data_IF_977363811438
#
_entry.id   IF_977363811438
#
_cell.length_a   1.000
_cell.length_b   1.000
_cell.length_c   1.000
_cell.angle_alpha   90.00
_cell.angle_beta   90.00
_cell.angle_gamma   90.00
#
_symmetry.space_group_name_H-M   'P 1'
#
loop_
_entity.id
_entity.type
_entity.pdbx_description
1 polymer ?
#
# COMPACT_ATOMS: atom_id res chain seq x y z
N UNK A 1 18.04 18.02 -6.23
CA UNK A 1 17.07 19.11 -6.86
C UNK A 1 16.01 18.27 -7.18
N UNK A 2 15.57 18.41 -7.10
CA UNK A 2 13.93 17.48 -6.92
C UNK A 2 12.79 18.61 -8.36
N UNK A 3 12.30 18.08 -9.34
CA UNK A 3 11.40 18.64 -10.09
C UNK A 3 10.10 18.78 -9.83
N UNK A 4 8.88 19.77 -9.23
CA UNK A 4 7.77 19.60 -9.18
C UNK A 4 6.85 19.86 -10.52
N UNK A 5 6.02 18.86 -11.17
CA UNK A 5 5.50 19.04 -12.50
C UNK A 5 4.14 20.16 -11.79
N UNK A 6 3.64 19.93 -10.99
CA UNK A 6 2.12 20.68 -10.86
C UNK A 6 3.15 22.12 -10.42
N UNK A 7 4.39 22.43 -10.57
CA UNK A 7 4.77 24.05 -10.52
C UNK A 7 5.78 23.97 -10.98
N UNK A 8 5.91 23.46 -12.18
CA UNK A 8 7.11 23.20 -13.69
C UNK A 8 8.22 24.25 -13.48
N UNK A 9 8.54 23.60 -12.16
CA UNK A 9 10.00 24.38 -11.84
C UNK A 9 10.67 23.36 -10.94
N UNK A 10 12.32 23.29 -10.92
CA UNK A 10 13.17 22.55 -9.50
C UNK A 10 12.64 23.33 -8.43
N UNK A 11 12.66 22.32 -7.22
CA UNK A 11 12.69 22.56 -6.05
C UNK A 11 13.99 21.99 -5.50
N UNK A 12 14.62 23.10 -4.14
CA UNK A 12 16.01 22.28 -3.16
C UNK A 12 15.16 21.59 -2.33
N UNK A 13 14.04 21.55 -1.63
CA UNK A 13 13.16 21.40 -0.40
C UNK A 13 11.84 20.65 -0.90
N UNK A 14 12.25 19.16 -0.48
CA UNK A 14 11.17 18.56 -0.29
C UNK A 14 10.77 17.67 0.86
N UNK A 15 9.46 17.32 0.98
CA UNK A 15 8.87 17.09 2.25
C UNK A 15 8.35 15.52 1.87
N UNK A 16 8.82 14.42 2.31
CA UNK A 16 8.31 12.85 1.62
C UNK A 16 6.94 12.45 2.48
N UNK A 17 5.88 11.94 1.31
CA UNK A 17 4.97 11.16 2.77
C UNK A 17 5.05 9.86 2.71
N UNK A 18 4.26 9.15 2.86
CA UNK A 18 4.64 7.47 2.85
C UNK A 18 3.09 7.68 2.97
N UNK A 19 2.75 6.62 2.11
CA UNK A 19 1.22 5.86 1.64
C UNK A 19 1.05 4.36 2.36
N UNK A 20 0.19 4.20 3.72
CA UNK A 20 0.07 3.11 4.02
C UNK A 20 -1.45 2.52 3.94
N UNK A 21 -1.28 1.37 3.81
CA UNK A 21 -2.76 0.29 3.83
C UNK A 21 -2.56 0.06 5.22
N UNK A 22 -4.31 0.19 5.70
CA UNK A 22 -4.63 -0.35 7.49
C UNK A 22 -5.92 -1.25 6.33
N UNK A 23 -5.71 -2.44 7.15
CA UNK A 23 -6.62 -3.23 6.66
C UNK A 23 -7.22 -3.81 8.04
N UNK A 24 -8.63 -4.12 7.80
CA UNK A 24 -9.16 -4.72 9.06
C UNK A 24 -10.25 -6.01 8.45
N UNK A 25 -11.09 -6.52 9.64
CA UNK A 25 -12.17 -7.56 9.13
C UNK A 25 -12.90 -6.71 8.17
N UNK A 26 -13.49 -5.47 7.87
CA UNK A 26 -14.21 -5.29 6.74
C UNK A 26 -14.14 -5.03 6.06
N UNK A 27 -12.69 -4.07 5.57
CA UNK A 27 -12.01 -3.44 4.38
C UNK A 27 -10.66 -2.85 4.75
N UNK A 28 -10.13 -2.19 3.15
CA UNK A 28 -8.95 -1.83 3.57
C UNK A 28 -9.02 -0.26 3.06
N UNK A 29 -8.25 0.49 3.77
CA UNK A 29 -8.42 2.41 3.74
C UNK A 29 -6.98 2.80 3.30
N UNK A 30 -6.66 3.43 2.39
CA UNK A 30 -4.73 4.31 1.95
C UNK A 30 -4.99 5.19 2.62
N UNK A 31 -3.91 5.59 3.95
CA UNK A 31 -3.59 6.67 4.41
C UNK A 31 -2.47 7.31 3.66
N UNK A 32 -2.05 8.62 3.51
CA UNK A 32 -1.18 9.31 3.42
C UNK A 32 -0.36 10.16 5.18
N UNK A 33 0.44 9.52 5.29
CA UNK A 33 0.88 10.37 6.35
C UNK A 33 1.68 10.85 6.14
N UNK A 34 1.71 12.06 6.78
CA UNK A 34 3.11 13.59 6.76
C UNK A 34 4.02 13.08 8.19
N UNK A 35 5.01 13.70 8.13
CA UNK A 35 6.54 13.32 8.78
C UNK A 35 5.77 13.33 10.07
N UNK A 36 5.42 14.11 10.67
CA UNK A 36 5.00 14.44 12.32
C UNK A 36 4.33 12.68 12.22
N UNK A 37 2.74 12.80 11.53
CA UNK A 37 2.36 11.81 12.09
C UNK A 37 2.90 10.51 11.80
N UNK A 38 3.65 10.39 10.76
CA UNK A 38 4.74 8.94 10.91
C UNK A 38 6.10 8.97 11.77
N UNK A 39 6.35 10.09 12.49
CA UNK A 39 6.50 9.99 13.99
C UNK A 39 6.03 9.65 15.32
N UNK A 40 5.13 10.22 15.04
CA UNK A 40 4.16 9.79 16.40
C UNK A 40 3.83 8.50 16.21
N UNK A 41 3.34 7.80 15.26
CA UNK A 41 2.36 6.71 14.75
C UNK A 41 3.41 5.78 14.83
N UNK A 42 4.90 6.07 13.68
CA UNK A 42 6.06 4.63 13.81
C UNK A 42 6.89 4.53 14.07
N UNK A 43 7.49 5.44 15.38
CA UNK A 43 8.35 6.19 15.76
C UNK A 43 9.94 6.51 14.93
N UNK A 44 9.39 6.97 13.64
CA UNK A 44 10.11 6.90 12.20
C UNK A 44 9.65 7.98 11.67
N UNK A 45 10.64 9.16 11.08
CA UNK A 45 10.11 10.10 10.12
C UNK A 45 9.70 9.36 8.54
N UNK A 46 9.11 10.14 7.50
CA UNK A 46 9.06 9.32 6.50
C UNK A 46 10.42 9.23 5.83
N UNK A 47 11.74 10.20 5.76
CA UNK A 47 12.69 9.91 5.12
C UNK A 47 13.33 8.60 5.14
N UNK A 48 13.21 8.40 6.99
CA UNK A 48 14.12 7.28 7.14
C UNK A 48 13.51 6.10 6.76
N UNK A 49 11.88 6.17 6.45
CA UNK A 49 11.68 4.79 5.85
C UNK A 49 11.59 5.13 4.33
N UNK A 50 11.87 5.80 3.91
CA UNK A 50 12.32 5.61 2.39
C UNK A 50 14.13 5.62 2.38
N UNK A 51 15.00 5.37 3.36
CA UNK A 51 16.27 4.99 3.33
C UNK A 51 16.12 3.53 3.38
N UNK A 52 16.48 3.08 2.27
CA UNK A 52 16.53 1.37 1.74
C UNK A 52 15.77 0.79 0.71
N UNK A 53 14.62 1.98 0.13
CA UNK A 53 14.00 2.05 -0.91
C UNK A 53 14.87 2.29 -2.25
N UNK A 54 15.03 1.00 -2.69
CA UNK A 54 15.62 1.44 -4.34
C UNK A 54 15.45 2.62 -4.84
N UNK A 55 16.25 3.56 -5.48
CA UNK A 55 15.97 4.76 -5.79
C UNK A 55 14.79 4.73 -7.42
N UNK A 56 15.13 3.56 -7.91
CA UNK A 56 13.87 3.14 -8.86
C UNK A 56 12.87 2.55 -8.42
N UNK A 57 12.54 2.14 -7.36
CA UNK A 57 11.17 2.13 -6.66
C UNK A 57 10.53 3.38 -6.23
N UNK A 58 11.22 4.47 -5.86
CA UNK A 58 11.00 5.37 -5.28
C UNK A 58 10.36 6.46 -6.63
N UNK A 59 10.50 6.20 -7.58
CA UNK A 59 10.14 6.66 -9.01
C UNK A 59 8.99 6.18 -9.36
N UNK A 60 8.78 4.89 -9.65
CA UNK A 60 7.61 4.05 -9.45
C UNK A 60 6.17 4.49 -8.78
N UNK A 61 6.66 4.49 -7.58
CA UNK A 61 5.39 4.91 -6.30
C UNK A 61 5.03 6.33 -6.30
N UNK A 62 6.07 7.06 -7.31
CA UNK A 62 4.91 9.08 -7.47
C UNK A 62 4.53 8.92 -8.57
N UNK A 63 4.55 7.86 -9.70
CA UNK A 63 3.84 8.21 -10.70
C UNK A 63 2.73 7.00 -11.01
N UNK A 64 1.92 5.73 -10.22
CA UNK A 64 1.33 4.99 -10.08
C UNK A 64 0.01 5.14 -8.84
N UNK A 65 -0.82 6.32 -9.48
CA UNK A 65 -1.79 6.22 -8.95
C UNK A 65 -2.41 4.68 -9.25
N UNK A 66 -2.12 3.62 -8.19
CA UNK A 66 -3.07 2.24 -8.52
C UNK A 66 -3.93 1.80 -7.72
N UNK A 67 -4.73 1.75 -8.91
CA UNK A 67 -6.16 1.45 -8.53
C UNK A 67 -6.11 -0.01 -8.03
N UNK A 68 -5.75 -0.33 -7.05
CA UNK A 68 -6.07 -2.07 -6.44
C UNK A 68 -7.13 -2.16 -5.82
N UNK A 69 -8.35 -2.87 -6.96
CA UNK A 69 -9.23 -3.13 -6.78
C UNK A 69 -9.39 -4.10 -5.78
N UNK A 70 -10.70 -4.31 -5.58
CA UNK A 70 -11.13 -4.90 -4.39
C UNK A 70 -10.30 -6.54 -3.93
N UNK A 71 -9.94 -7.54 -3.05
CA UNK A 71 -9.15 -8.68 -3.44
C UNK A 71 -10.26 -9.76 -3.82
N UNK A 72 -10.00 -10.67 -4.88
CA UNK A 72 -11.10 -11.78 -5.54
C UNK A 72 -11.11 -12.70 -4.20
N UNK A 73 -12.62 -12.68 -3.33
CA UNK A 73 -12.91 -13.52 -2.24
C UNK A 73 -13.21 -14.99 -3.26
N UNK A 74 -12.19 -15.68 -2.46
CA UNK A 74 -11.99 -17.27 -3.11
C UNK A 74 -13.48 -17.63 -2.39
N UNK A 75 -14.11 -18.17 -2.87
CA UNK A 75 -15.43 -18.46 -2.45
C UNK A 75 -15.32 -19.97 -1.86
N UNK A 76 -15.61 -20.67 -1.05
CA UNK A 76 -15.55 -21.81 -0.58
C UNK A 76 -16.29 -22.63 -1.36
N UNK A 77 -15.69 -23.66 -2.20
CA UNK A 77 -16.70 -24.67 -2.94
C UNK A 77 -16.92 -25.76 -2.06
N UNK A 78 -18.23 -25.20 -1.18
CA UNK A 78 -19.42 -26.36 -0.57
C UNK A 78 -19.78 -27.18 -1.55
N UNK A 79 -19.39 -28.56 -1.79
CA UNK A 79 -19.96 -29.45 -2.45
C UNK A 79 -20.57 -30.47 -1.81
N UNK A 80 -21.87 -31.36 -2.42
CA UNK A 80 -22.78 -32.15 -1.62
C UNK A 80 -21.92 -33.30 -1.08
N UNK A 81 -22.88 -33.63 -0.04
CA UNK A 81 -22.75 -35.10 0.29
C UNK A 81 -23.38 -36.02 -0.89
N UNK A 82 -23.07 -36.94 -1.30
CA UNK A 82 -23.59 -38.43 -1.62
C UNK A 82 -23.03 -39.84 -1.33
N UNK A 83 -23.54 -39.81 -0.61
CA UNK A 83 -23.92 -41.34 0.24
C UNK A 83 -23.72 -42.52 -0.76
N UNK A 84 -23.10 -43.69 -0.48
CA UNK A 84 -23.45 -45.03 -0.93
C UNK A 84 -22.49 -46.04 -1.23
N UNK A 85 -22.57 -46.84 0.11
CA UNK A 85 -22.47 -48.05 0.25
C UNK A 85 -21.35 -48.91 -0.85
N UNK A 86 -20.18 -49.67 -0.31
CA UNK A 86 -20.32 -50.98 -0.66
C UNK A 86 -19.17 -51.78 0.41
N UNK A 87 -19.78 -53.08 1.08
CA UNK A 87 -18.30 -53.60 1.98
C UNK A 87 -18.49 -54.95 0.93
N UNK A 88 -17.10 -55.32 0.83
CA UNK A 88 -16.83 -56.62 0.72
C UNK A 88 -15.23 -56.74 1.16
#
# INVERSE_FOLDING_TARGET
MFFCEKCNKHVIKVFPRVKIRVIDLSDSTIFVLFDKDATTLLNKGCTNMLEGLDKDLLKKFTNESTDYGPPAVEVPKDNPSTDDSKIH
#
